data_IF_716523395032
#
_entry.id   IF_716523395032
#
_cell.length_a   1.000
_cell.length_b   1.000
_cell.length_c   1.000
_cell.angle_alpha   90.00
_cell.angle_beta   90.00
_cell.angle_gamma   90.00
#
_symmetry.space_group_name_H-M   'P 1'
#
loop_
_entity.id
_entity.type
_entity.pdbx_description
1 polymer ?
#
# COMPACT_ATOMS: atom_id res chain seq x y z
N UNK A 1 16.89 32.77 -16.81
CA UNK A 1 17.49 31.79 -18.46
C UNK A 1 16.47 30.36 -17.95
N UNK A 2 15.11 30.37 -18.74
CA UNK A 2 14.12 29.71 -18.86
C UNK A 2 14.05 28.52 -19.82
N UNK A 3 14.97 27.69 -18.72
CA UNK A 3 14.96 26.01 -19.49
C UNK A 3 13.46 25.00 -20.51
N UNK A 4 13.34 24.92 -21.31
CA UNK A 4 12.42 23.82 -21.48
C UNK A 4 12.31 22.58 -20.97
N UNK A 5 11.26 21.73 -20.26
CA UNK A 5 11.08 20.75 -19.61
C UNK A 5 12.06 19.61 -20.82
N UNK A 6 11.82 19.64 -22.00
CA UNK A 6 12.32 18.97 -23.06
C UNK A 6 13.75 19.03 -22.78
N UNK A 7 14.48 19.91 -22.63
CA UNK A 7 16.04 20.53 -23.04
C UNK A 7 16.47 19.26 -21.61
N UNK A 8 15.59 19.62 -20.62
CA UNK A 8 16.57 19.15 -19.68
C UNK A 8 16.06 17.60 -19.43
N UNK A 9 15.03 17.10 -20.30
CA UNK A 9 14.94 15.53 -20.19
C UNK A 9 16.15 14.73 -21.45
N UNK A 10 16.15 15.38 -22.66
CA UNK A 10 17.22 15.50 -23.17
C UNK A 10 18.58 15.74 -22.63
N UNK A 11 19.00 16.18 -21.35
CA UNK A 11 20.58 16.49 -21.10
C UNK A 11 20.55 15.35 -19.64
N UNK A 12 19.18 14.65 -19.51
CA UNK A 12 19.30 13.49 -18.69
C UNK A 12 19.79 12.34 -19.26
N UNK A 13 18.57 12.50 -20.20
CA UNK A 13 19.11 10.69 -21.06
C UNK A 13 20.46 11.13 -21.42
N UNK A 14 20.86 12.13 -22.23
CA UNK A 14 22.32 12.03 -22.58
C UNK A 14 23.32 11.77 -21.34
N UNK A 15 22.99 12.03 -20.24
CA UNK A 15 24.02 11.66 -18.94
C UNK A 15 23.36 10.21 -18.44
N UNK A 16 22.61 9.41 -19.28
CA UNK A 16 22.29 7.82 -19.28
C UNK A 16 20.97 7.94 -18.07
N UNK A 17 20.38 9.02 -17.40
CA UNK A 17 19.45 8.76 -16.68
C UNK A 17 18.35 8.57 -17.52
N UNK A 18 17.18 7.30 -16.60
CA UNK A 18 15.80 6.69 -17.43
C UNK A 18 15.05 7.54 -16.50
N UNK A 19 13.74 7.80 -16.35
CA UNK A 19 12.20 7.50 -15.49
C UNK A 19 11.77 6.29 -15.54
N UNK A 20 12.30 6.24 -13.77
CA UNK A 20 12.40 4.23 -13.48
C UNK A 20 10.95 4.68 -11.95
N UNK A 21 10.26 3.26 -11.92
CA UNK A 21 9.74 3.39 -11.20
C UNK A 21 10.26 3.35 -9.78
N UNK A 22 10.10 4.28 -8.96
CA UNK A 22 11.15 4.15 -7.83
C UNK A 22 9.44 2.96 -6.57
N UNK A 23 10.32 1.80 -6.50
CA UNK A 23 9.73 0.96 -5.64
C UNK A 23 10.24 0.94 -4.46
N UNK A 24 8.67 1.81 -3.51
CA UNK A 24 9.13 1.91 -1.70
C UNK A 24 9.13 0.20 -1.66
N UNK A 25 10.34 -0.61 -1.27
CA UNK A 25 10.36 -1.84 -0.44
C UNK A 25 10.50 -1.80 1.25
N UNK A 26 9.20 -2.01 1.44
CA UNK A 26 9.16 -2.32 2.84
C UNK A 26 10.54 -3.36 3.80
N UNK A 27 11.46 -2.66 4.55
CA UNK A 27 12.26 -3.49 4.92
C UNK A 27 11.29 -4.71 6.25
N UNK A 28 11.13 -5.37 5.65
CA UNK A 28 11.12 -6.62 6.36
C UNK A 28 11.98 -7.22 6.96
N UNK A 29 11.84 -7.98 8.50
CA UNK A 29 13.01 -8.54 9.09
C UNK A 29 12.90 -10.02 8.71
N UNK A 30 14.33 -10.54 9.52
CA UNK A 30 14.74 -11.88 8.72
C UNK A 30 13.21 -12.61 9.49
N UNK A 31 13.17 -12.32 10.43
CA UNK A 31 12.26 -13.18 11.51
C UNK A 31 10.70 -12.95 11.14
N UNK A 32 10.41 -12.06 10.47
CA UNK A 32 9.28 -12.04 10.14
C UNK A 32 8.45 -12.47 8.83
N UNK A 33 10.54 -12.30 7.66
CA UNK A 33 10.28 -13.19 6.64
C UNK A 33 10.05 -15.15 6.96
N UNK A 34 10.56 -15.09 7.43
CA UNK A 34 10.77 -16.69 7.48
C UNK A 34 9.52 -17.15 8.08
N UNK A 35 9.26 -16.27 8.76
CA UNK A 35 7.14 -16.63 9.45
C UNK A 35 6.32 -16.98 8.25
N UNK A 36 6.57 -16.05 7.32
CA UNK A 36 5.65 -15.59 6.51
C UNK A 36 5.61 -16.91 5.05
N UNK A 37 7.09 -16.98 5.23
CA UNK A 37 7.53 -18.27 4.16
C UNK A 37 6.97 -19.59 4.83
N UNK A 38 6.82 -19.80 6.04
CA UNK A 38 6.40 -21.28 6.79
C UNK A 38 5.11 -20.77 6.74
N UNK A 39 4.01 -19.66 6.67
CA UNK A 39 2.85 -19.64 6.81
C UNK A 39 1.92 -20.09 5.14
N UNK A 40 2.87 -19.68 3.94
CA UNK A 40 2.83 -20.37 2.61
C UNK A 40 2.93 -21.08 2.60
N UNK A 41 4.13 -21.89 2.64
CA UNK A 41 3.93 -23.13 2.68
C UNK A 41 3.12 -24.01 3.23
N UNK A 42 2.39 -24.07 4.48
CA UNK A 42 1.91 -24.28 5.07
C UNK A 42 0.30 -24.61 4.02
N UNK A 43 0.25 -23.62 3.47
CA UNK A 43 -0.95 -23.03 2.80
C UNK A 43 -1.50 -22.95 1.46
N UNK A 44 -0.12 -23.19 0.97
CA UNK A 44 0.02 -24.09 -0.74
C UNK A 44 -1.12 -24.76 -1.10
N UNK A 45 -0.77 -25.84 -0.50
CA UNK A 45 -1.97 -26.83 -1.16
C UNK A 45 -3.07 -26.77 -0.66
N UNK A 46 -3.11 -26.02 -0.03
CA UNK A 46 -4.69 -26.04 1.04
C UNK A 46 -5.80 -25.78 -0.70
N UNK A 47 -7.18 -26.64 -0.73
CA UNK A 47 -8.44 -26.72 -1.64
C UNK A 47 -8.84 -25.67 -1.64
N UNK A 48 -9.96 -25.08 -3.03
CA UNK A 48 -10.48 -24.12 -3.12
C UNK A 48 -11.58 -24.01 -2.15
N UNK A 49 -11.97 -25.09 -1.71
CA UNK A 49 -12.80 -25.29 -0.52
C UNK A 49 -13.03 -24.24 0.61
N UNK A 50 -11.11 -24.44 1.13
CA UNK A 50 -10.74 -24.34 1.95
C UNK A 50 -10.71 -22.25 1.89
N UNK A 51 -10.22 -21.94 0.78
CA UNK A 51 -10.28 -20.65 0.22
C UNK A 51 -11.75 -19.78 0.44
N UNK A 52 -12.45 -20.49 0.14
CA UNK A 52 -13.95 -19.88 -0.25
C UNK A 52 -14.89 -19.69 1.08
N UNK A 53 -14.08 -20.47 1.69
CA UNK A 53 -14.47 -20.03 4.04
C UNK A 53 -13.36 -18.99 4.10
N UNK A 54 -12.86 -18.54 3.85
CA UNK A 54 -12.16 -17.41 4.15
C UNK A 54 -12.28 -16.26 4.09
N UNK A 55 -12.47 -15.68 5.07
CA UNK A 55 -13.01 -14.02 4.81
C UNK A 55 -11.68 -13.15 5.54
N UNK A 56 -10.98 -12.82 4.89
CA UNK A 56 -9.93 -11.42 4.68
C UNK A 56 -10.82 -9.85 5.41
N UNK A 57 -10.30 -9.63 6.53
CA UNK A 57 -10.75 -8.13 7.01
C UNK A 57 -9.34 -7.51 6.97
N UNK A 58 -9.26 -6.17 6.56
CA UNK A 58 -8.58 -4.82 7.15
C UNK A 58 -8.80 -3.79 6.72
N UNK A 59 -7.82 -2.80 6.84
CA UNK A 59 -8.57 -1.24 7.00
C UNK A 59 -7.52 -0.68 5.93
N UNK A 60 -8.07 0.03 5.24
CA UNK A 60 -7.97 0.71 3.76
C UNK A 60 -7.92 2.38 4.47
N UNK A 61 -7.11 3.15 3.90
CA UNK A 61 -7.39 4.39 4.49
C UNK A 61 -7.16 5.11 2.50
N UNK A 62 -8.16 5.99 2.34
CA UNK A 62 -8.49 6.53 1.20
C UNK A 62 -8.05 7.89 1.14
N UNK A 63 -7.20 8.61 0.18
CA UNK A 63 -6.60 9.46 0.55
C UNK A 63 -7.52 10.71 -0.46
N UNK A 64 -8.38 11.98 0.24
CA UNK A 64 -9.03 12.09 -0.61
C UNK A 64 -8.21 13.26 -1.46
N UNK A 65 -7.09 14.22 -0.63
CA UNK A 65 -5.80 14.79 -1.97
C UNK A 65 -4.93 14.11 -2.08
N UNK A 66 -4.02 14.00 -2.95
CA UNK A 66 -2.87 13.46 -3.31
C UNK A 66 -3.09 11.53 -3.62
N UNK A 67 -2.00 11.15 -4.64
CA UNK A 67 -2.29 9.35 -4.90
C UNK A 67 -1.27 9.04 -4.02
N UNK A 68 -1.33 7.70 -3.19
CA UNK A 68 0.02 7.23 -2.54
C UNK A 68 0.55 6.55 -4.33
N UNK A 69 0.33 6.99 -5.25
CA UNK A 69 0.66 6.48 -7.01
C UNK A 69 2.03 5.88 -7.16
N UNK A 70 2.54 5.74 -7.98
CA UNK A 70 3.48 5.41 -8.65
C UNK A 70 4.21 6.66 -8.78
N UNK A 71 5.51 6.42 -8.17
CA UNK A 71 6.24 7.77 -8.17
C UNK A 71 7.40 7.27 -9.32
N UNK A 72 7.51 8.11 -10.36
CA UNK A 72 8.99 8.13 -11.21
C UNK A 72 10.12 8.96 -10.68
N UNK A 73 11.52 8.42 -10.62
CA UNK A 73 12.30 9.44 -10.92
C UNK A 73 13.71 8.93 -11.55
N UNK A 74 14.10 10.10 -12.40
CA UNK A 74 15.18 9.68 -12.91
C UNK A 74 16.42 9.12 -12.52
N UNK A 75 16.68 7.98 -12.64
CA UNK A 75 17.88 7.19 -12.45
C UNK A 75 18.94 6.60 -13.35
N UNK A 76 19.98 6.32 -12.96
CA UNK A 76 20.96 4.85 -13.97
C UNK A 76 20.24 4.01 -13.87
N UNK A 77 20.30 2.65 -15.00
CA UNK A 77 19.77 1.60 -15.10
C UNK A 77 20.30 0.87 -13.84
N UNK A 78 21.14 0.88 -13.38
CA UNK A 78 22.39 0.39 -12.11
C UNK A 78 21.96 1.10 -10.64
N UNK A 79 21.17 1.80 -10.27
CA UNK A 79 20.94 2.21 -9.37
C UNK A 79 20.36 1.44 -8.47
N UNK A 80 20.92 1.18 -7.05
CA UNK A 80 19.72 0.48 -6.45
C UNK A 80 18.86 1.31 -6.34
N UNK A 81 17.25 0.69 -6.08
CA UNK A 81 16.50 1.52 -5.70
C UNK A 81 15.70 1.71 -4.69
N UNK A 82 16.49 2.74 -3.35
CA UNK A 82 16.40 3.30 -2.50
C UNK A 82 15.50 4.34 -2.89
N UNK A 83 14.47 4.71 -2.46
CA UNK A 83 13.32 6.02 -2.95
C UNK A 83 14.10 7.19 -1.72
N UNK A 84 14.65 8.17 -2.15
CA UNK A 84 14.91 8.68 -1.90
C UNK A 84 13.61 9.95 -1.16
N UNK A 85 13.59 9.82 0.20
CA UNK A 85 12.24 10.37 1.14
C UNK A 85 11.88 11.60 0.47
N UNK A 86 10.79 11.77 0.61
CA UNK A 86 9.29 12.63 0.65
C UNK A 86 9.39 13.34 -0.60
N UNK A 87 8.69 13.15 -1.08
CA UNK A 87 7.53 14.07 -2.23
C UNK A 87 6.60 14.58 -0.77
N UNK A 88 7.03 16.05 -0.28
CA UNK A 88 5.90 16.70 0.37
C UNK A 88 4.52 16.44 0.48
N UNK A 89 4.15 15.11 1.53
CA UNK A 89 2.48 15.10 1.29
C UNK A 89 2.00 16.39 2.18
N UNK A 90 0.89 17.05 1.77
CA UNK A 90 0.54 17.64 2.29
C UNK A 90 -0.32 17.17 2.85
N UNK A 91 -0.30 16.79 4.32
CA UNK A 91 -1.24 15.87 5.38
C UNK A 91 -1.70 17.35 5.81
N UNK A 92 -3.42 17.70 4.89
CA UNK A 92 -4.05 18.65 5.45
C UNK A 92 -4.60 17.41 6.70
N UNK A 93 -5.04 18.06 7.63
CA UNK A 93 -6.07 17.29 8.36
C UNK A 93 -7.43 16.97 7.91
N UNK A 94 -8.17 15.87 7.70
CA UNK A 94 -9.48 15.38 7.03
C UNK A 94 -9.17 15.15 5.46
N UNK A 95 -7.83 15.18 5.19
CA UNK A 95 -7.44 14.66 3.53
C UNK A 95 -7.85 13.41 3.40
N UNK A 96 -8.04 12.79 4.10
CA UNK A 96 -8.23 11.37 3.97
C UNK A 96 -9.66 10.55 5.14
N UNK A 97 -10.24 9.17 4.11
CA UNK A 97 -11.21 8.66 5.12
C UNK A 97 -10.42 7.60 4.95
N UNK A 98 -10.95 6.75 6.46
CA UNK A 98 -10.80 5.46 6.57
C UNK A 98 -12.19 4.36 7.05
N UNK A 99 -11.13 2.74 6.17
CA UNK A 99 -12.49 2.35 5.85
C UNK A 99 -12.31 0.51 6.05
N UNK A 100 -13.45 0.21 7.23
CA UNK A 100 -13.16 -1.03 7.55
C UNK A 100 -13.68 -2.03 6.53
N UNK A 101 -13.43 -2.99 6.08
CA UNK A 101 -14.10 -3.86 5.03
C UNK A 101 -14.06 -5.28 5.20
N UNK A 102 -14.56 -6.03 4.70
CA UNK A 102 -14.03 -7.69 4.61
C UNK A 102 -14.77 -8.08 2.78
N UNK A 103 -13.64 -9.26 2.47
CA UNK A 103 -13.19 -9.77 1.75
C UNK A 103 -13.77 -11.42 1.38
N UNK A 104 -14.50 -12.24 0.46
CA UNK A 104 -14.19 -13.39 0.76
C UNK A 104 -14.26 -14.00 -0.74
N UNK A 105 -14.32 -15.31 -1.04
CA UNK A 105 -14.27 -15.91 -2.51
C UNK A 105 -15.51 -15.12 -3.48
N UNK A 106 -16.87 -14.58 -2.52
CA UNK A 106 -17.88 -14.34 -3.12
C UNK A 106 -18.47 -13.05 -3.12
N UNK A 107 -17.72 -12.29 -2.22
CA UNK A 107 -18.33 -10.91 -1.74
C UNK A 107 -17.59 -10.26 -1.34
N UNK A 108 -17.01 -8.92 -1.54
CA UNK A 108 -16.59 -7.53 -0.95
C UNK A 108 -18.03 -7.12 -0.08
N UNK A 109 -17.15 -6.47 1.04
CA UNK A 109 -18.20 -5.44 2.02
C UNK A 109 -17.34 -4.28 2.67
N UNK A 110 -18.08 -3.18 2.40
CA UNK A 110 -17.51 -2.08 3.04
C UNK A 110 -18.08 -1.79 4.48
N UNK A 111 -17.92 -2.24 6.01
CA UNK A 111 -18.47 -2.19 7.20
C UNK A 111 -19.03 -0.98 7.53
N UNK A 112 -17.37 -0.17 7.91
CA UNK A 112 -17.57 1.02 8.77
C UNK A 112 -16.81 1.89 8.01
N UNK A 113 -17.16 3.51 8.10
CA UNK A 113 -16.34 4.26 7.62
C UNK A 113 -16.04 4.97 9.45
N UNK A 114 -14.54 5.16 9.48
CA UNK A 114 -13.96 5.20 10.60
C UNK A 114 -13.61 6.84 10.82
N UNK A 115 -14.11 7.68 11.76
CA UNK A 115 -13.72 8.35 12.03
C UNK A 115 -12.37 8.68 12.65
N UNK A 116 -11.63 9.81 12.50
CA UNK A 116 -10.25 9.91 12.88
C UNK A 116 -9.59 8.75 12.83
N UNK A 117 -8.71 8.93 14.33
CA UNK A 117 -7.49 7.66 14.65
C UNK A 117 -8.66 6.75 15.19
N UNK A 118 -8.55 5.71 14.66
CA UNK A 118 -9.14 4.22 14.97
C UNK A 118 -8.03 3.87 16.67
N UNK A 119 -9.02 3.54 18.07
CA UNK A 119 -8.10 2.98 18.92
C UNK A 119 -9.25 1.57 18.71
N UNK A 120 -8.52 1.17 20.07
CA UNK A 120 -8.67 0.03 20.35
C UNK A 120 -10.36 -0.58 20.61
N UNK A 121 -10.82 0.54 21.61
CA UNK A 121 -12.16 0.42 21.71
C UNK A 121 -13.13 0.14 20.37
N UNK A 122 -12.93 1.18 19.61
CA UNK A 122 -13.59 1.33 18.20
C UNK A 122 -13.33 -0.24 17.36
N UNK A 123 -12.14 -0.72 17.89
CA UNK A 123 -11.69 -2.12 16.85
C UNK A 123 -12.48 -3.16 17.46
N UNK A 124 -12.64 -3.31 18.51
CA UNK A 124 -13.33 -3.97 19.39
C UNK A 124 -15.01 -3.86 19.24
N UNK A 125 -15.68 -2.74 19.55
CA UNK A 125 -16.98 -2.49 18.96
C UNK A 125 -17.30 -2.77 17.33
N UNK A 126 -16.10 -2.27 16.13
CA UNK A 126 -16.60 -2.76 14.57
C UNK A 126 -16.24 -4.61 14.94
N UNK A 127 -15.42 -5.40 15.64
CA UNK A 127 -14.98 -6.64 15.34
C UNK A 127 -16.78 -7.23 15.86
N UNK A 128 -16.92 -6.74 17.36
CA UNK A 128 -18.23 -7.29 17.87
C UNK A 128 -19.63 -6.95 16.87
N UNK A 129 -19.75 -5.52 16.58
CA UNK A 129 -20.85 -5.27 15.61
C UNK A 129 -21.12 -6.63 14.40
N UNK A 130 -19.59 -6.64 13.96
CA UNK A 130 -19.34 -7.31 12.22
C UNK A 130 -18.42 -8.55 12.19
N UNK A 131 -18.81 -9.04 13.49
CA UNK A 131 -18.78 -10.65 13.66
C UNK A 131 -19.91 -11.65 14.31
N UNK A 132 -20.93 -11.16 14.13
CA UNK A 132 -22.25 -12.18 14.41
C UNK A 132 -21.85 -13.45 13.47
N UNK A 133 -21.98 -14.35 13.81
CA UNK A 133 -22.04 -15.64 13.95
C UNK A 133 -23.59 -16.34 13.56
#
# INVERSE_FOLDING_TARGET
MNVSAETFRWMLRKANYNGILAIEKLLISKVNRDQRTVFAKKHISEPEDFWNKVIFRDKHKFNIFGSDGRIYAWLKPDSELLAPNTIPTVKLEGSSVLVWGSMSANEVEISVFIDGIMDKMKYLDILNKNLTV
#
